data_IF_110163881787
#
_entry.id   IF_110163881787
#
_cell.length_a   1.000
_cell.length_b   1.000
_cell.length_c   1.000
_cell.angle_alpha   90.00
_cell.angle_beta   90.00
_cell.angle_gamma   90.00
#
_symmetry.space_group_name_H-M   'P 1'
#
loop_
_entity.id
_entity.type
_entity.pdbx_description
1 polymer ?
#
# COMPACT_ATOMS: atom_id res chain seq x y z
N UNK A 1 -5.75 25.32 30.49
CA UNK A 1 -6.12 24.28 29.38
C UNK A 1 -5.17 24.47 28.48
N UNK A 2 -4.22 23.70 28.02
CA UNK A 2 -3.59 23.76 26.84
C UNK A 2 -4.55 23.56 25.75
N UNK A 3 -4.05 24.52 24.87
CA UNK A 3 -4.49 24.33 23.51
C UNK A 3 -4.29 23.37 22.37
N UNK A 4 -4.92 22.62 21.92
CA UNK A 4 -5.02 21.42 21.65
C UNK A 4 -4.69 22.00 19.45
N UNK A 5 -3.18 22.06 19.67
CA UNK A 5 -2.97 22.08 17.99
C UNK A 5 -3.43 21.02 17.28
N UNK A 6 -4.17 21.58 16.08
CA UNK A 6 -4.47 20.64 15.31
C UNK A 6 -3.48 20.53 14.07
N UNK A 7 -2.54 20.12 13.51
CA UNK A 7 -2.05 19.32 12.99
C UNK A 7 -3.27 19.89 11.63
N UNK A 8 -2.62 20.20 10.54
CA UNK A 8 -3.28 20.19 9.42
C UNK A 8 -3.70 19.41 8.46
N UNK A 9 -5.05 18.79 7.78
CA UNK A 9 -5.07 17.81 7.76
C UNK A 9 -4.56 16.80 6.32
N UNK A 10 -4.50 15.86 6.25
CA UNK A 10 -4.68 14.41 5.75
C UNK A 10 -3.24 14.43 4.60
N UNK A 11 -2.17 13.62 4.99
CA UNK A 11 -1.39 13.17 4.24
C UNK A 11 -1.48 12.86 2.54
N UNK A 12 -1.57 13.95 1.59
CA UNK A 12 -2.09 13.50 -0.01
C UNK A 12 -1.78 12.09 -0.49
N UNK A 13 -2.68 11.40 -0.67
CA UNK A 13 -2.82 10.06 -1.11
C UNK A 13 -1.52 9.59 -1.89
N UNK A 14 -0.40 8.62 -1.07
CA UNK A 14 1.08 8.39 -1.98
C UNK A 14 0.17 7.23 -3.08
N UNK A 15 -1.18 7.20 -3.63
CA UNK A 15 -1.29 6.40 -4.84
C UNK A 15 -0.56 7.01 -6.03
N UNK A 16 -0.48 6.22 -6.84
CA UNK A 16 0.28 6.67 -8.40
C UNK A 16 -0.52 7.93 -8.79
N UNK A 17 -0.08 8.81 -8.92
CA UNK A 17 -1.01 10.24 -9.82
C UNK A 17 -1.29 9.46 -11.30
N UNK A 18 -2.85 8.79 -11.24
CA UNK A 18 -2.86 7.67 -12.73
C UNK A 18 -3.01 9.17 -13.65
N UNK A 19 -1.90 9.40 -14.29
CA UNK A 19 -1.87 10.79 -14.95
C UNK A 19 -2.89 11.02 -15.88
N UNK A 20 -3.19 12.33 -15.21
CA UNK A 20 -4.25 13.47 -16.16
C UNK A 20 -2.86 13.65 -17.45
N UNK A 21 -3.01 13.24 -18.28
CA UNK A 21 -2.86 14.03 -19.61
C UNK A 21 -1.55 13.79 -20.51
N UNK A 22 -0.74 12.89 -20.67
CA UNK A 22 0.14 12.82 -21.46
C UNK A 22 1.82 12.11 -21.66
N UNK A 23 1.54 11.52 -19.84
CA UNK A 23 2.92 10.77 -20.33
C UNK A 23 2.23 9.16 -20.22
N UNK A 24 3.93 8.70 -20.59
CA UNK A 24 3.79 6.99 -20.34
C UNK A 24 2.82 6.03 -19.43
N UNK A 25 1.95 5.58 -19.77
CA UNK A 25 1.15 4.22 -18.78
C UNK A 25 1.81 3.52 -18.37
N UNK A 26 1.72 3.43 -16.67
CA UNK A 26 2.21 2.01 -16.28
C UNK A 26 2.17 0.75 -17.14
N UNK A 27 3.09 0.16 -17.28
CA UNK A 27 3.14 -1.18 -18.00
C UNK A 27 1.81 -1.92 -17.68
N UNK A 28 1.15 -2.69 -18.62
CA UNK A 28 -0.36 -4.07 -18.06
C UNK A 28 1.17 -5.05 -17.90
N UNK A 29 1.47 -5.10 -16.57
CA UNK A 29 1.96 -5.93 -16.05
C UNK A 29 1.08 -6.90 -14.85
N UNK A 30 0.39 -8.10 -15.15
CA UNK A 30 -0.25 -8.86 -14.18
C UNK A 30 0.45 -9.00 -12.60
N UNK A 31 -0.11 -9.09 -11.65
CA UNK A 31 0.22 -8.90 -10.39
C UNK A 31 0.48 -10.08 -10.39
N UNK A 32 1.99 -10.92 -9.79
CA UNK A 32 2.14 -11.90 -9.17
C UNK A 32 1.42 -12.98 -8.23
N UNK A 33 0.76 -14.35 -8.17
CA UNK A 33 0.42 -15.05 -7.26
C UNK A 33 1.13 -14.78 -6.10
N UNK A 34 0.49 -14.78 -4.86
CA UNK A 34 0.88 -14.22 -3.81
C UNK A 34 0.48 -14.85 -2.89
N UNK A 35 -0.34 -16.43 -3.13
CA UNK A 35 -1.13 -16.87 -1.97
C UNK A 35 0.15 -17.98 -1.29
N UNK A 36 1.11 -18.52 -2.10
CA UNK A 36 2.19 -18.93 -0.99
C UNK A 36 3.00 -18.53 -0.89
N UNK A 37 3.14 -17.17 -0.98
CA UNK A 37 4.13 -15.84 0.02
C UNK A 37 3.90 -15.90 0.98
N UNK A 38 2.32 -15.41 1.10
CA UNK A 38 1.56 -15.21 2.51
C UNK A 38 1.58 -16.80 3.27
N UNK A 39 1.22 -17.61 2.44
CA UNK A 39 1.04 -18.84 3.49
C UNK A 39 2.76 -19.11 3.99
N UNK A 40 3.46 -19.04 3.28
CA UNK A 40 5.03 -19.48 4.00
C UNK A 40 5.30 -17.90 5.05
N UNK A 41 5.22 -16.88 4.91
CA UNK A 41 4.99 -15.54 5.69
C UNK A 41 3.91 -16.19 7.29
N UNK A 42 2.79 -16.70 6.65
CA UNK A 42 1.97 -16.88 7.76
C UNK A 42 2.87 -18.11 8.72
N UNK A 43 3.52 -18.88 8.55
CA UNK A 43 4.15 -20.10 9.26
C UNK A 43 5.91 -19.21 9.73
N UNK A 44 6.16 -18.49 9.00
CA UNK A 44 7.77 -17.75 10.06
C UNK A 44 7.38 -16.53 10.75
N UNK A 45 6.31 -15.34 10.42
CA UNK A 45 6.01 -14.44 10.91
C UNK A 45 4.28 -14.04 10.13
N UNK A 46 3.68 -14.54 11.31
CA UNK A 46 1.91 -13.88 11.15
C UNK A 46 2.16 -12.51 11.11
N UNK A 47 2.82 -11.75 11.31
CA UNK A 47 2.58 -10.23 11.27
C UNK A 47 3.48 -9.21 10.42
N UNK A 48 3.96 -10.34 9.66
CA UNK A 48 4.78 -9.81 8.27
C UNK A 48 3.15 -10.19 7.37
N UNK A 49 2.83 -11.41 7.28
CA UNK A 49 1.66 -11.53 6.31
C UNK A 49 1.17 -10.49 6.47
N UNK A 50 0.16 -9.73 7.35
CA UNK A 50 -0.67 -9.21 7.91
C UNK A 50 -0.27 -7.58 7.09
N UNK A 51 0.94 -7.11 7.65
CA UNK A 51 1.16 -5.78 7.31
C UNK A 51 1.61 -5.95 5.49
N UNK A 52 1.79 -6.95 4.59
CA UNK A 52 2.14 -7.22 3.13
C UNK A 52 0.75 -7.58 2.70
N UNK A 53 -0.09 -8.03 3.71
CA UNK A 53 -1.32 -7.52 2.83
C UNK A 53 -2.07 -6.15 3.19
N UNK A 54 -1.69 -5.40 4.15
CA UNK A 54 -2.33 -3.99 3.76
C UNK A 54 -1.34 -3.55 3.39
N UNK A 55 -0.16 -3.24 2.91
CA UNK A 55 0.76 -2.66 2.23
C UNK A 55 0.24 -2.91 0.67
N UNK A 56 -0.08 -3.97 0.17
CA UNK A 56 0.17 -4.11 -1.00
C UNK A 56 -1.38 -4.83 -1.83
N UNK A 57 -2.54 -4.89 -0.70
CA UNK A 57 -3.91 -4.87 -1.24
C UNK A 57 -4.32 -6.13 -1.59
N UNK A 58 -3.24 -7.43 -1.00
CA UNK A 58 -3.90 -8.30 -1.13
C UNK A 58 -4.49 -9.13 -0.12
#
# INVERSE_FOLDING_TARGET
MPERIQKPADPVPWGPKQGDEGGPRSPDVSRPDTKDLLKKMRKVDPNQSKRYRQRTGQ
#
